data_IF_091454535549
#
_entry.id   IF_091454535549
#
_cell.length_a   1.000
_cell.length_b   1.000
_cell.length_c   1.000
_cell.angle_alpha   90.00
_cell.angle_beta   90.00
_cell.angle_gamma   90.00
#
_symmetry.space_group_name_H-M   'P 1'
#
loop_
_entity.id
_entity.type
_entity.pdbx_description
1 polymer ?
#
# COMPACT_ATOMS: atom_id res chain seq x y z
N UNK A 1 -24.74 -0.08 -10.98
CA UNK A 1 -24.37 0.86 -10.05
C UNK A 1 -23.49 0.25 -9.17
N UNK A 2 -22.46 0.19 -8.83
CA UNK A 2 -21.54 -0.59 -7.72
C UNK A 2 -21.50 0.45 -6.64
N UNK A 3 -22.39 -0.36 -5.82
CA UNK A 3 -22.57 -0.08 -4.40
C UNK A 3 -21.19 0.61 -3.73
N UNK A 4 -21.16 2.08 -2.68
CA UNK A 4 -19.99 2.70 -2.35
C UNK A 4 -20.23 1.64 -0.80
N UNK A 5 -18.78 0.79 -1.27
CA UNK A 5 -18.20 0.08 -0.32
C UNK A 5 -17.74 0.86 1.25
N UNK A 6 -19.14 0.75 2.16
CA UNK A 6 -18.73 1.24 3.35
C UNK A 6 -18.05 0.63 4.31
N UNK A 7 -16.97 1.57 5.10
CA UNK A 7 -15.66 1.02 5.68
C UNK A 7 -16.17 -0.48 6.80
N UNK A 8 -15.49 -1.71 6.89
CA UNK A 8 -15.39 -2.25 7.58
C UNK A 8 -15.01 -2.85 8.89
N UNK A 9 -13.64 -1.82 9.23
CA UNK A 9 -12.91 -1.87 10.17
C UNK A 9 -12.21 -0.47 10.40
N UNK A 10 -11.95 0.22 11.79
CA UNK A 10 -11.26 0.71 11.95
C UNK A 10 -10.20 1.36 11.60
N UNK A 11 -9.36 2.47 11.20
CA UNK A 11 -8.10 2.50 11.20
C UNK A 11 -7.14 2.93 12.47
N UNK A 12 -5.89 2.52 12.64
CA UNK A 12 -4.98 3.27 13.31
C UNK A 12 -3.85 4.05 12.51
N UNK A 13 -3.30 5.36 13.07
CA UNK A 13 -2.08 6.37 12.26
C UNK A 13 -1.10 5.45 13.20
N UNK A 14 -0.47 5.38 12.19
CA UNK A 14 1.40 4.26 12.94
C UNK A 14 2.44 5.25 12.64
N UNK A 15 2.89 4.99 13.77
CA UNK A 15 4.66 5.60 13.32
C UNK A 15 5.00 5.09 12.58
N UNK A 16 6.22 5.71 12.07
CA UNK A 16 6.76 6.00 10.90
C UNK A 16 7.09 4.47 10.43
N UNK A 17 6.24 4.05 9.26
CA UNK A 17 6.77 2.69 8.89
C UNK A 17 7.30 2.70 7.41
N UNK A 18 8.57 2.36 6.80
CA UNK A 18 8.90 2.04 5.33
C UNK A 18 8.87 1.16 4.46
N UNK A 19 8.92 1.46 3.62
CA UNK A 19 9.05 -0.09 2.45
C UNK A 19 10.33 0.02 2.06
N UNK A 20 10.92 -1.21 1.80
CA UNK A 20 12.10 -1.12 1.10
C UNK A 20 11.75 -1.31 -0.56
N UNK A 21 10.51 -2.52 -0.51
CA UNK A 21 10.44 -3.01 -2.11
C UNK A 21 8.78 -2.82 -2.33
N UNK A 22 8.48 -2.61 -3.15
CA UNK A 22 7.14 -2.60 -3.37
C UNK A 22 6.65 -3.26 -4.92
N UNK A 23 6.59 -4.26 -5.24
CA UNK A 23 6.29 -4.83 -6.64
C UNK A 23 4.92 -5.83 -6.69
N UNK A 24 4.99 -5.43 -8.42
CA UNK A 24 4.21 -6.14 -9.08
C UNK A 24 4.13 -7.52 -8.68
N UNK A 25 3.32 -8.78 -8.02
CA UNK A 25 3.30 -10.02 -7.98
C UNK A 25 2.91 -10.83 -9.43
N UNK A 26 2.77 -10.31 -10.57
CA UNK A 26 2.16 -10.86 -11.68
C UNK A 26 3.45 -10.80 -12.78
N UNK A 27 4.76 -10.13 -12.27
CA UNK A 27 5.77 -10.48 -12.98
C UNK A 27 7.58 -9.97 -12.11
N UNK A 28 6.66 -10.16 -11.17
CA UNK A 28 7.80 -9.34 -10.03
C UNK A 28 8.61 -8.21 -10.51
N UNK A 29 7.93 -7.75 -11.23
CA UNK A 29 8.86 -6.33 -11.15
C UNK A 29 8.91 -5.20 -9.80
N UNK A 30 9.77 -4.84 -9.74
CA UNK A 30 9.60 -3.39 -8.88
C UNK A 30 8.98 -2.32 -9.17
N UNK A 31 8.05 -1.91 -8.75
CA UNK A 31 6.98 -0.74 -9.32
C UNK A 31 7.45 0.77 -8.19
N UNK A 32 8.18 0.82 -6.83
CA UNK A 32 8.52 1.67 -6.31
C UNK A 32 10.00 1.31 -5.42
N UNK A 33 10.87 2.03 -5.29
CA UNK A 33 11.88 1.46 -4.10
C UNK A 33 11.97 2.04 -2.72
N UNK A 34 10.77 2.91 -2.22
CA UNK A 34 10.78 3.25 -1.19
C UNK A 34 9.63 3.63 -1.00
N UNK A 35 8.94 3.74 0.03
CA UNK A 35 7.13 3.74 0.31
C UNK A 35 7.15 4.07 2.11
N UNK A 36 6.24 4.67 2.26
CA UNK A 36 6.11 4.72 3.96
C UNK A 36 4.29 4.53 3.93
N UNK A 37 4.45 3.99 4.79
CA UNK A 37 2.94 3.38 5.74
C UNK A 37 2.36 4.74 6.60
N UNK A 38 1.17 4.95 6.40
CA UNK A 38 0.47 6.03 6.51
C UNK A 38 -0.87 5.65 7.39
N UNK A 39 -1.49 4.72 7.17
CA UNK A 39 -2.15 4.27 7.84
C UNK A 39 -2.82 2.48 8.08
N UNK A 40 -2.61 1.92 8.80
CA UNK A 40 -3.44 0.70 8.53
C UNK A 40 -4.43 0.22 9.28
N UNK A 41 -4.95 -0.97 8.62
CA UNK A 41 -6.80 -1.67 9.03
C UNK A 41 -6.54 -3.18 8.99
N UNK A 42 -7.26 -3.76 9.45
CA UNK A 42 -7.30 -5.30 9.71
C UNK A 42 -7.83 -5.55 8.33
N UNK A 43 -8.34 -4.48 7.59
CA UNK A 43 -8.32 -4.85 6.15
C UNK A 43 -7.98 -4.79 4.78
N UNK A 44 -6.74 -3.86 5.06
CA UNK A 44 -6.06 -3.29 3.91
C UNK A 44 -4.90 -2.20 4.79
N UNK A 45 -4.28 -1.61 3.72
CA UNK A 45 -3.19 -0.33 4.13
C UNK A 45 -2.86 0.72 3.25
N UNK A 46 -2.15 1.62 4.06
CA UNK A 46 -2.76 2.87 2.96
C UNK A 46 -1.00 3.47 3.13
N UNK A 47 -0.30 3.21 1.48
CA UNK A 47 0.98 3.42 1.42
C UNK A 47 0.65 5.14 0.88
N UNK A 48 1.96 5.66 1.19
CA UNK A 48 2.57 6.62 0.29
C UNK A 48 3.86 6.67 -0.48
N UNK A 49 3.92 7.02 -1.60
CA UNK A 49 5.03 6.71 -2.80
C UNK A 49 5.40 8.00 -3.14
N UNK A 50 6.86 8.94 -2.79
CA UNK A 50 7.45 9.81 -3.90
C UNK A 50 7.17 9.91 -5.22
N UNK A 51 6.98 10.31 -5.88
CA UNK A 51 7.27 10.72 -7.19
C UNK A 51 8.81 9.90 -8.16
N UNK A 52 9.73 10.26 -6.92
CA UNK A 52 11.35 9.76 -8.17
C UNK A 52 11.06 8.56 -6.89
N UNK A 53 10.68 7.79 -6.02
CA UNK A 53 10.31 6.18 -5.60
C UNK A 53 10.18 5.21 -6.46
N UNK A 54 9.20 5.88 -7.92
CA UNK A 54 9.20 4.47 -8.88
C UNK A 54 10.03 4.77 -9.47
N UNK A 55 10.05 3.40 -10.32
CA UNK A 55 11.35 3.02 -10.59
C UNK A 55 11.01 3.15 -12.16
N UNK A 56 9.62 2.99 -12.51
CA UNK A 56 9.23 3.04 -14.28
C UNK A 56 9.17 4.66 -14.43
N UNK A 57 9.75 4.93 -15.35
CA UNK A 57 9.37 6.77 -16.03
C UNK A 57 8.30 7.24 -16.30
N UNK A 58 7.11 6.11 -16.49
CA UNK A 58 5.90 6.58 -17.05
C UNK A 58 5.22 6.57 -15.64
N UNK A 59 5.30 6.15 -14.69
CA UNK A 59 4.73 6.19 -13.44
C UNK A 59 5.27 7.53 -12.74
N UNK A 60 6.34 8.24 -12.79
CA UNK A 60 6.89 9.60 -12.53
C UNK A 60 6.13 10.73 -13.44
N UNK A 61 6.10 10.08 -15.07
CA UNK A 61 5.45 11.20 -15.70
C UNK A 61 3.90 11.35 -15.72
N UNK A 62 2.95 10.42 -15.52
CA UNK A 62 1.64 10.86 -15.00
C UNK A 62 1.44 11.56 -13.70
N UNK A 63 0.26 12.19 -13.88
CA UNK A 63 -0.52 12.68 -12.44
C UNK A 63 -1.57 11.65 -12.15
N UNK A 64 -1.20 10.13 -12.96
CA UNK A 64 -2.75 9.39 -12.40
C UNK A 64 -1.80 8.09 -12.45
N UNK A 65 -1.85 7.00 -11.71
CA UNK A 65 -1.22 5.76 -11.23
C UNK A 65 -2.50 4.44 -11.44
N UNK A 66 -3.63 5.09 -12.06
CA UNK A 66 -5.22 4.36 -11.70
C UNK A 66 -4.97 3.11 -12.63
N UNK A 67 -4.41 2.56 -13.87
CA UNK A 67 -4.15 1.91 -14.42
C UNK A 67 -3.65 0.63 -13.58
N UNK A 68 -2.55 0.71 -12.37
CA UNK A 68 -2.59 0.15 -11.28
C UNK A 68 -3.69 -0.60 -9.80
N UNK A 69 -4.52 -0.33 -10.63
CA UNK A 69 -5.69 -0.22 -9.73
C UNK A 69 -6.27 -2.04 -10.16
N UNK A 70 -6.10 -3.03 -9.06
CA UNK A 70 -6.51 -4.34 -9.51
C UNK A 70 -5.38 -5.02 -9.91
N UNK A 71 -4.37 -4.66 -9.81
CA UNK A 71 -2.94 -5.06 -9.66
C UNK A 71 -2.68 -5.94 -8.39
N UNK A 72 -1.88 -7.69 -8.54
CA UNK A 72 -1.81 -7.82 -7.56
C UNK A 72 -0.19 -7.34 -7.12
N UNK A 73 -0.15 -6.90 -5.63
CA UNK A 73 0.92 -6.73 -5.68
C UNK A 73 1.53 -7.17 -4.12
N UNK A 74 3.37 -6.94 -3.84
CA UNK A 74 3.46 -7.26 -2.47
C UNK A 74 5.02 -6.54 -2.19
N UNK A 75 4.95 -6.60 -0.84
CA UNK A 75 5.93 -5.33 -0.56
C UNK A 75 6.48 -5.85 1.01
N UNK A 76 7.77 -5.22 1.57
CA UNK A 76 7.73 -5.41 2.79
C UNK A 76 8.37 -4.13 3.79
N UNK A 77 7.58 -4.17 5.03
CA UNK A 77 7.39 -3.21 5.96
C UNK A 77 9.28 -3.52 6.66
N UNK A 78 10.06 -2.72 6.46
CA UNK A 78 11.38 -2.26 7.06
C UNK A 78 11.72 -3.11 7.97
N UNK A 79 10.81 -2.21 9.30
CA UNK A 79 11.21 -1.92 10.48
C UNK A 79 10.78 -3.20 11.35
N UNK A 80 9.57 -4.01 10.50
CA UNK A 80 9.16 -5.14 11.19
C UNK A 80 9.96 -6.16 10.59
N UNK A 81 10.56 -6.10 9.69
CA UNK A 81 11.01 -7.17 8.16
C UNK A 81 9.86 -8.13 7.66
N UNK A 82 8.65 -7.51 7.66
CA UNK A 82 7.26 -8.55 7.11
C UNK A 82 7.03 -8.17 5.86
N UNK A 83 6.93 -8.97 4.90
CA UNK A 83 6.51 -9.19 4.03
C UNK A 83 4.83 -9.42 3.90
N UNK A 84 4.04 -8.33 3.00
CA UNK A 84 2.59 -8.26 2.57
C UNK A 84 2.70 -8.47 1.29
N UNK A 85 1.09 -8.92 0.67
CA UNK A 85 0.82 -9.34 -0.20
C UNK A 85 -0.76 -8.41 -0.05
N UNK A 86 -1.24 -8.03 -1.34
CA UNK A 86 -2.50 -7.22 -1.17
C UNK A 86 -2.74 -6.99 -2.93
N UNK A 87 -3.84 -6.24 -3.29
CA UNK A 87 -4.35 -5.51 -4.21
C UNK A 87 -4.60 -4.23 -4.25
N UNK A 88 -3.86 -3.76 -5.05
CA UNK A 88 -4.04 -2.18 -5.45
C UNK A 88 -5.70 -2.27 -5.71
N UNK A 89 -6.15 -1.51 -4.21
CA UNK A 89 -7.63 -1.18 -4.31
C UNK A 89 -8.04 0.63 -4.88
N UNK A 90 -7.43 1.58 -4.62
CA UNK A 90 -7.15 2.73 -5.13
C UNK A 90 -5.76 3.34 -4.87
N UNK A 91 -5.76 4.25 -5.86
CA UNK A 91 -4.91 5.16 -6.05
C UNK A 91 -5.19 6.95 -6.05
N UNK A 92 -4.27 7.63 -5.75
CA UNK A 92 -4.95 9.04 -5.43
C UNK A 92 -3.53 10.02 -5.96
N UNK A 93 -3.52 10.67 -6.13
CA UNK A 93 -2.30 11.70 -6.39
C UNK A 93 -2.75 13.01 -5.50
N UNK A 94 -1.46 13.32 -4.78
CA UNK A 94 -1.39 14.59 -3.76
C UNK A 94 -0.64 16.15 -4.43
N UNK A 95 -0.21 15.82 -5.58
CA UNK A 95 0.85 16.76 -5.69
C UNK A 95 2.04 16.47 -6.06
N UNK A 96 3.18 17.61 -7.08
CA UNK A 96 4.14 17.08 -7.33
C UNK A 96 5.20 16.60 -6.30
N UNK A 97 5.21 17.35 -5.25
CA UNK A 97 6.19 17.07 -3.75
C UNK A 97 5.82 16.45 -2.76
N UNK A 98 4.29 15.75 -2.83
CA UNK A 98 3.78 15.22 -2.35
C UNK A 98 3.53 13.52 -2.83
N UNK A 99 3.72 13.18 -4.26
CA UNK A 99 3.59 12.00 -4.96
C UNK A 99 1.82 11.42 -5.10
N UNK A 100 1.98 10.32 -4.30
CA UNK A 100 0.33 9.72 -4.57
C UNK A 100 0.37 8.87 -3.32
N UNK A 101 -0.57 8.69 -2.84
CA UNK A 101 -1.36 7.67 -1.98
C UNK A 101 -2.09 6.14 -2.55
N UNK A 102 -1.73 5.29 -2.53
CA UNK A 102 -2.27 3.60 -2.82
C UNK A 102 -2.67 2.71 -1.69
N UNK A 103 -4.42 2.97 -2.03
CA UNK A 103 -4.54 2.03 -0.47
C UNK A 103 -4.48 0.73 -0.89
N UNK A 104 -4.62 -0.43 -0.53
CA UNK A 104 -4.14 -1.91 -0.66
C UNK A 104 -4.72 -2.52 0.13
N UNK A 105 -5.75 -3.74 -0.63
CA UNK A 105 -6.77 -4.41 0.18
C UNK A 105 -5.91 -5.97 0.46
N UNK A 106 -5.58 -6.09 1.77
CA UNK A 106 -4.93 -7.20 2.05
C UNK A 106 -5.07 -8.76 1.27
N UNK A 107 -4.17 -9.83 0.41
CA UNK A 107 -4.72 -10.32 -0.29
C UNK A 107 -5.74 -11.37 0.71
N UNK A 108 -6.61 -12.20 -0.05
CA UNK A 108 -7.67 -13.00 0.76
C UNK A 108 -7.22 -14.60 1.19
N UNK A 109 -6.09 -14.71 0.93
CA UNK A 109 -4.97 -15.42 1.73
C UNK A 109 -5.03 -15.67 2.39
N UNK A 110 -4.01 -14.38 3.47
CA UNK A 110 -3.82 -13.70 4.71
C UNK A 110 -5.04 -13.89 5.59
N UNK A 111 -4.82 -14.83 6.41
CA UNK A 111 -5.25 -15.58 7.49
C UNK A 111 -6.13 -14.05 8.60
N UNK A 112 -7.33 -14.14 8.71
CA UNK A 112 -7.73 -13.14 9.70
C UNK A 112 -7.23 -13.08 10.85
N UNK A 113 -6.82 -14.06 11.33
CA UNK A 113 -5.87 -13.94 13.00
C UNK A 113 -4.17 -13.44 12.22
N UNK A 114 -3.90 -13.27 11.42
CA UNK A 114 -2.92 -12.24 10.74
C UNK A 114 -2.88 -11.22 10.70
N UNK A 115 -3.93 -10.62 10.46
CA UNK A 115 -4.33 -9.42 9.99
C UNK A 115 -4.92 -8.93 11.41
N UNK A 116 -5.58 -9.48 11.86
CA UNK A 116 -5.34 -8.74 13.71
C UNK A 116 -3.96 -8.75 14.68
N UNK A 117 -3.17 -10.18 14.44
CA UNK A 117 -1.96 -10.26 14.87
C UNK A 117 -0.96 -8.72 14.24
N UNK A 118 -1.20 -8.15 13.08
CA UNK A 118 -0.94 -6.95 12.44
C UNK A 118 -0.93 -5.57 12.85
N UNK A 119 -2.34 -5.35 13.52
CA UNK A 119 -3.27 -4.51 13.89
C UNK A 119 -2.49 -4.36 15.37
N UNK A 120 -2.45 -5.08 15.78
CA UNK A 120 -2.11 -5.49 17.30
C UNK A 120 -0.04 -4.99 17.26
N UNK A 121 0.61 -5.31 16.34
CA UNK A 121 1.82 -5.47 16.22
C UNK A 121 2.57 -3.87 15.27
N UNK A 122 1.44 -3.19 14.71
CA UNK A 122 1.98 -1.85 14.40
C UNK A 122 2.39 -1.32 15.35
N UNK A 123 3.35 -0.16 15.69
CA UNK A 123 2.96 0.91 16.31
C UNK A 123 2.68 1.83 15.88
N UNK A 124 1.83 2.45 17.30
CA UNK A 124 1.00 3.67 17.25
C UNK A 124 1.36 4.27 17.61
N UNK A 125 1.44 5.91 17.14
CA UNK A 125 1.35 7.49 17.86
C UNK A 125 1.12 7.51 18.92
#
# INVERSE_FOLDING_TARGET
MKARKYRTAPRKDVAPLTLDSFSSLENLQKLAKYGEVVEASSSGILLKFKRDDFVDKDLRAHLTIDHLVGHNVYFNIHEMNLEISGVIARTKFLGKNEGFIIAIDYSADAPEYWRECLMDLLPTN
#
